data_IF_618050295424
#
_entry.id   IF_618050295424
#
_cell.length_a   1.000
_cell.length_b   1.000
_cell.length_c   1.000
_cell.angle_alpha   90.00
_cell.angle_beta   90.00
_cell.angle_gamma   90.00
#
_symmetry.space_group_name_H-M   'P 1'
#
loop_
_entity.id
_entity.type
_entity.pdbx_description
1 polymer ?
#
# COMPACT_ATOMS: atom_id res chain seq x y z
N UNK A 1 23.60 10.34 -42.09
CA UNK A 1 22.59 11.23 -40.73
C UNK A 1 22.91 10.69 -39.48
N UNK A 2 23.87 10.72 -38.23
CA UNK A 2 24.36 10.39 -37.10
C UNK A 2 22.95 10.86 -36.71
N UNK A 3 22.31 9.53 -36.24
CA UNK A 3 20.92 9.46 -34.94
C UNK A 3 21.66 9.49 -33.58
N UNK A 4 21.44 11.11 -33.03
CA UNK A 4 22.27 11.15 -32.03
C UNK A 4 22.35 10.31 -30.85
N UNK A 5 23.20 9.36 -30.23
CA UNK A 5 22.78 8.33 -29.26
C UNK A 5 22.87 8.81 -28.02
N UNK A 6 21.43 9.26 -27.81
CA UNK A 6 20.77 9.80 -26.80
C UNK A 6 20.19 8.68 -26.38
N UNK A 7 20.49 7.36 -26.27
CA UNK A 7 19.91 6.51 -25.30
C UNK A 7 19.93 7.19 -23.65
N UNK A 8 19.21 8.04 -23.30
CA UNK A 8 18.46 9.04 -22.68
C UNK A 8 17.26 8.81 -22.00
N UNK A 9 16.72 9.47 -20.84
CA UNK A 9 15.37 9.50 -20.44
C UNK A 9 14.16 9.40 -21.45
N UNK A 10 14.37 9.95 -22.92
CA UNK A 10 13.54 9.52 -23.46
C UNK A 10 13.16 8.65 -24.23
N UNK A 11 14.27 7.59 -24.77
CA UNK A 11 13.77 6.78 -24.97
C UNK A 11 12.85 5.43 -23.91
N UNK A 12 13.51 5.23 -22.40
CA UNK A 12 13.12 4.84 -21.37
C UNK A 12 11.91 5.75 -21.49
N UNK A 13 11.06 6.70 -21.18
CA UNK A 13 9.90 7.18 -21.46
C UNK A 13 8.82 6.48 -22.00
N UNK A 14 9.51 6.21 -23.36
CA UNK A 14 8.67 5.69 -24.90
C UNK A 14 8.34 4.43 -24.17
N UNK A 15 9.43 3.80 -23.72
CA UNK A 15 9.54 2.10 -23.23
C UNK A 15 7.83 2.31 -21.63
N UNK A 16 8.51 2.90 -21.63
CA UNK A 16 7.98 3.11 -20.02
C UNK A 16 5.88 3.46 -20.79
N UNK A 17 5.74 4.46 -21.88
CA UNK A 17 4.49 4.56 -22.13
C UNK A 17 3.78 3.71 -23.21
N UNK A 18 4.42 2.37 -23.77
CA UNK A 18 4.21 1.44 -23.92
C UNK A 18 3.89 0.12 -22.56
N UNK A 19 5.06 -0.12 -22.40
CA UNK A 19 4.31 -0.55 -21.01
C UNK A 19 2.96 -0.38 -20.09
N UNK A 20 2.88 1.04 -19.99
CA UNK A 20 1.14 1.77 -19.64
C UNK A 20 0.35 1.75 -20.27
N UNK A 21 0.55 1.46 -21.86
CA UNK A 21 -0.57 0.99 -22.89
C UNK A 21 -0.84 -0.39 -22.01
N UNK A 22 -0.05 -1.28 -22.48
CA UNK A 22 -0.46 -2.57 -22.37
C UNK A 22 -0.78 -3.01 -21.00
N UNK A 23 -0.41 -2.72 -19.67
CA UNK A 23 -0.39 -3.01 -18.27
C UNK A 23 -0.99 -2.23 -17.71
N UNK A 24 -1.30 -1.12 -18.50
CA UNK A 24 -2.38 0.33 -17.31
C UNK A 24 -1.47 0.78 -16.12
N UNK A 25 -1.79 2.39 -16.05
CA UNK A 25 -1.07 2.69 -15.04
C UNK A 25 -1.29 2.30 -13.44
N UNK A 26 -2.75 1.65 -13.27
CA UNK A 26 -3.09 0.97 -12.60
C UNK A 26 -2.28 -0.46 -11.21
N UNK A 27 -2.04 -1.37 -12.29
CA UNK A 27 -1.23 -2.50 -12.15
C UNK A 27 0.35 -1.49 -12.20
N UNK A 28 1.27 -0.85 -12.74
CA UNK A 28 2.32 -0.64 -12.60
C UNK A 28 2.26 0.31 -11.38
N UNK A 29 1.15 1.20 -10.66
CA UNK A 29 1.03 2.00 -9.38
C UNK A 29 0.86 1.40 -8.49
N UNK A 30 0.34 -0.17 -8.72
CA UNK A 30 -0.03 -1.20 -7.47
C UNK A 30 0.86 -1.67 -7.36
N UNK A 31 2.52 -2.54 -8.60
CA UNK A 31 3.38 -2.91 -8.31
C UNK A 31 4.27 -2.07 -7.16
N UNK A 32 4.47 -0.34 -7.53
CA UNK A 32 5.26 0.43 -7.39
C UNK A 32 5.06 0.84 -5.61
N UNK A 33 4.06 0.76 -5.46
CA UNK A 33 3.22 1.21 -4.14
C UNK A 33 4.37 0.16 -3.19
N UNK A 34 4.18 -1.39 -3.47
CA UNK A 34 4.66 -2.43 -2.75
C UNK A 34 6.22 -2.66 -2.80
N UNK A 35 6.84 -2.38 -4.13
CA UNK A 35 8.35 -2.21 -4.03
C UNK A 35 9.13 -0.80 -3.56
N UNK A 36 8.39 0.11 -3.64
CA UNK A 36 8.29 1.29 -2.89
C UNK A 36 8.41 1.10 -1.27
N UNK A 37 7.79 0.57 -0.74
CA UNK A 37 7.99 0.17 0.68
C UNK A 37 8.97 -0.68 1.13
N UNK A 38 9.00 -1.50 0.64
CA UNK A 38 10.17 -2.71 0.72
C UNK A 38 11.40 -1.92 0.55
N UNK A 39 11.70 -1.28 -0.54
CA UNK A 39 12.93 -0.25 -0.33
C UNK A 39 13.56 0.88 0.50
N UNK A 40 11.33 1.68 0.83
CA UNK A 40 12.04 2.18 2.12
C UNK A 40 12.63 1.84 3.56
N UNK A 41 11.83 0.95 4.04
CA UNK A 41 12.46 0.14 5.14
C UNK A 41 13.90 -0.57 4.89
N UNK A 42 13.93 -0.93 3.88
CA UNK A 42 15.57 -1.52 3.54
C UNK A 42 16.35 -0.38 3.80
N UNK A 43 16.53 0.66 3.71
CA UNK A 43 16.97 2.48 3.49
C UNK A 43 17.21 2.57 4.52
N UNK A 44 15.88 2.63 5.29
CA UNK A 44 15.65 3.26 6.74
C UNK A 44 16.53 1.85 7.56
N UNK A 45 16.58 0.83 7.52
CA UNK A 45 17.34 -0.07 8.29
C UNK A 45 19.23 0.01 7.89
N UNK A 46 18.98 0.36 6.25
CA UNK A 46 20.74 0.04 6.58
C UNK A 46 21.23 1.68 6.82
N UNK A 47 20.20 2.57 6.07
CA UNK A 47 21.19 4.01 7.05
C UNK A 47 20.99 4.39 8.67
N UNK A 48 20.38 3.60 9.18
CA UNK A 48 20.30 3.81 10.58
C UNK A 48 21.06 2.74 11.31
N UNK A 49 21.67 1.95 10.43
CA UNK A 49 22.95 1.21 11.00
C UNK A 49 24.40 2.22 10.66
N UNK A 50 24.45 2.75 9.84
CA UNK A 50 25.24 3.73 9.47
C UNK A 50 25.73 4.99 10.11
N UNK A 51 24.58 5.99 10.26
CA UNK A 51 24.56 7.00 11.24
C UNK A 51 23.41 6.89 12.31
N UNK A 52 23.87 7.16 13.39
CA UNK A 52 23.36 7.58 15.07
C UNK A 52 22.37 8.46 14.84
N UNK A 53 21.49 8.29 15.09
CA UNK A 53 20.42 9.20 16.13
C UNK A 53 19.61 10.53 15.36
N UNK A 54 19.10 10.34 14.61
CA UNK A 54 18.08 11.93 14.75
C UNK A 54 16.36 11.23 14.08
N UNK A 55 15.53 11.35 15.09
CA UNK A 55 14.36 11.83 14.96
C UNK A 55 13.29 11.76 14.15
N UNK A 56 12.49 11.26 14.07
CA UNK A 56 10.78 11.78 13.46
C UNK A 56 10.37 11.38 12.63
N UNK A 57 9.44 10.21 12.63
CA UNK A 57 8.35 9.89 11.58
C UNK A 57 7.30 10.39 11.17
N UNK A 58 7.35 10.87 10.58
CA UNK A 58 6.01 11.20 9.59
C UNK A 58 5.35 10.18 9.43
N UNK A 59 4.47 9.15 10.30
CA UNK A 59 3.71 8.67 9.71
C UNK A 59 3.03 8.41 8.56
N UNK A 60 3.00 7.49 7.78
CA UNK A 60 2.39 6.86 6.26
C UNK A 60 1.25 7.36 6.94
N UNK A 61 0.32 8.75 6.28
CA UNK A 61 -0.89 8.06 6.08
C UNK A 61 -1.28 7.57 5.37
N UNK A 62 -2.16 6.15 6.00
CA UNK A 62 -2.63 5.41 5.32
C UNK A 62 -4.16 6.18 4.99
N UNK A 63 -4.32 5.93 3.66
CA UNK A 63 -5.83 6.54 3.11
C UNK A 63 -6.58 5.74 4.29
N UNK A 64 -6.69 6.05 5.30
CA UNK A 64 -7.89 5.73 6.04
C UNK A 64 -9.41 6.02 5.41
N UNK A 65 -9.82 4.86 5.46
CA UNK A 65 -11.80 5.15 5.56
C UNK A 65 -12.58 5.62 4.08
N UNK A 66 -13.08 4.12 2.93
CA UNK A 66 -14.12 4.23 3.23
C UNK A 66 -14.66 2.27 3.75
N UNK A 67 -14.44 2.51 4.82
CA UNK A 67 -15.19 1.55 5.35
C UNK A 67 -15.62 1.71 7.00
N UNK A 68 -16.42 2.71 7.01
CA UNK A 68 -16.62 3.55 8.79
C UNK A 68 -16.55 1.92 9.07
N UNK A 69 -16.47 2.55 10.76
CA UNK A 69 -16.50 1.36 11.94
C UNK A 69 -18.43 1.78 12.17
N UNK A 70 -19.27 1.07 11.52
CA UNK A 70 -20.46 0.96 12.31
C UNK A 70 -19.95 0.51 13.67
N UNK A 71 -20.18 1.22 14.90
CA UNK A 71 -20.16 1.10 16.50
C UNK A 71 -21.64 -0.16 16.38
N UNK A 72 -20.92 -1.35 16.86
CA UNK A 72 -22.22 -2.04 17.50
C UNK A 72 -22.24 -1.67 18.95
N UNK A 73 -22.62 -0.42 19.55
CA UNK A 73 -23.50 0.00 20.66
C UNK A 73 -24.78 0.15 19.96
N UNK A 74 -25.98 -0.33 20.05
CA UNK A 74 -27.17 0.04 19.82
C UNK A 74 -28.02 -1.40 20.92
N UNK A 75 -28.16 -1.23 22.35
CA UNK A 75 -28.88 -2.31 22.78
C UNK A 75 -29.94 -2.12 22.29
N UNK A 76 -30.24 -3.97 23.01
CA UNK A 76 -31.89 -4.45 22.49
C UNK A 76 -32.69 -5.39 21.43
N UNK A 77 -32.38 -6.24 21.31
CA UNK A 77 -33.02 -7.22 21.07
C UNK A 77 -32.84 -8.69 21.86
N UNK A 78 -33.40 -9.45 22.53
CA UNK A 78 -33.43 -10.76 23.40
C UNK A 78 -31.87 -11.66 22.99
N UNK A 79 -31.40 -12.11 23.60
CA UNK A 79 -31.26 -13.70 23.62
C UNK A 79 -32.31 -14.87 23.71
N UNK A 80 -32.59 -15.10 22.94
CA UNK A 80 -32.96 -16.35 22.54
C UNK A 80 -32.44 -17.44 23.70
N UNK A 81 -32.38 -17.53 24.47
CA UNK A 81 -32.24 -18.64 25.62
C UNK A 81 -33.37 -19.58 25.34
N UNK A 82 -33.31 -20.33 24.20
CA UNK A 82 -33.99 -21.47 24.13
C UNK A 82 -33.18 -22.58 24.98
N UNK A 83 -33.82 -22.82 25.63
CA UNK A 83 -33.82 -23.37 26.77
C UNK A 83 -34.57 -25.26 26.17
N UNK A 84 -33.88 -25.91 25.85
CA UNK A 84 -33.73 -26.93 25.79
C UNK A 84 -32.76 -28.01 25.80
N UNK A 85 -32.42 -28.10 26.93
CA UNK A 85 -31.85 -29.81 27.63
C UNK A 85 -33.27 -30.15 28.07
N UNK A 86 -33.50 -31.65 27.11
CA UNK A 86 -34.50 -32.43 27.24
C UNK A 86 -34.29 -33.44 28.37
N UNK A 87 -34.31 -33.51 29.59
CA UNK A 87 -34.41 -34.88 30.21
C UNK A 87 -35.54 -34.92 31.23
N UNK A 88 -36.24 -35.49 30.59
CA UNK A 88 -37.34 -37.05 31.51
C UNK A 88 -38.23 -37.18 30.65
#
# INVERSE_FOLDING_TARGET
MPIPLFIGPWEAAIILLVVLVLFGGSRLAGLGKGVGRSIREFKDEVSTGKEGEQLDAPQTQQPQCTAQPVRPDQPAATPTDTDTPNPQ
#
